data_IF_225360579831
#
_entry.id   IF_225360579831
#
_cell.length_a   1.000
_cell.length_b   1.000
_cell.length_c   1.000
_cell.angle_alpha   90.00
_cell.angle_beta   90.00
_cell.angle_gamma   90.00
#
_symmetry.space_group_name_H-M   'P 1'
#
loop_
_entity.id
_entity.type
_entity.pdbx_description
1 polymer ?
#
# COMPACT_ATOMS: atom_id res chain seq x y z
N UNK A 1 0.64 -24.07 14.83
CA UNK A 1 -0.89 -22.73 15.07
C UNK A 1 -0.41 -21.92 13.80
N UNK A 2 -1.27 -21.69 12.98
CA UNK A 2 -1.53 -21.00 12.02
C UNK A 2 -1.14 -19.34 12.38
N UNK A 3 -0.33 -18.90 11.22
CA UNK A 3 -0.03 -17.53 11.62
C UNK A 3 -1.14 -16.72 11.16
N UNK A 4 -1.57 -15.68 12.12
CA UNK A 4 -3.03 -14.94 11.80
C UNK A 4 -2.55 -13.72 11.28
N UNK A 5 -3.15 -13.04 10.11
CA UNK A 5 -2.59 -11.98 9.68
C UNK A 5 -3.58 -11.33 9.44
N UNK A 6 -3.60 -9.77 9.76
CA UNK A 6 -4.91 -9.13 9.16
C UNK A 6 -4.14 -8.37 8.20
N UNK A 7 -4.92 -7.88 7.15
CA UNK A 7 -4.91 -7.65 6.00
C UNK A 7 -5.58 -5.88 6.01
N UNK A 8 -5.10 -4.50 5.27
CA UNK A 8 -5.42 -3.66 5.49
C UNK A 8 -5.25 -2.81 4.37
N UNK A 9 -6.34 -2.75 3.44
CA UNK A 9 -6.11 -1.94 1.99
C UNK A 9 -7.62 -1.47 1.68
N UNK A 10 -7.12 -0.34 0.46
CA UNK A 10 -8.60 -0.28 -0.20
C UNK A 10 -8.66 0.08 -1.57
N UNK A 11 -7.70 0.51 -2.08
CA UNK A 11 -7.18 0.87 -3.47
C UNK A 11 -7.18 -0.87 -4.59
N UNK A 12 -7.44 -0.86 -6.10
CA UNK A 12 -6.96 -2.02 -6.50
C UNK A 12 -5.92 -2.51 -6.57
N UNK A 13 -4.70 -1.13 -6.51
CA UNK A 13 -3.49 -2.18 -6.15
C UNK A 13 -3.40 -2.87 -5.14
N UNK A 14 -4.03 -3.08 -3.88
CA UNK A 14 -4.00 -4.38 -3.24
C UNK A 14 -4.55 -5.21 -3.56
N UNK A 15 -5.58 -5.37 -4.59
CA UNK A 15 -6.11 -6.62 -4.72
C UNK A 15 -5.57 -7.28 -5.34
N UNK A 16 -4.49 -7.76 -6.14
CA UNK A 16 -3.78 -9.21 -6.60
C UNK A 16 -3.23 -9.45 -4.96
N UNK A 17 -2.72 -8.28 -4.42
CA UNK A 17 -1.74 -9.09 -3.11
C UNK A 17 -2.91 -9.79 -1.87
N UNK A 18 -3.90 -9.06 -1.66
CA UNK A 18 -4.91 -10.39 -1.19
C UNK A 18 -5.25 -11.59 -1.74
N UNK A 19 -4.91 -11.19 -2.87
CA UNK A 19 -5.58 -12.80 -3.38
C UNK A 19 -4.81 -13.89 -3.49
N UNK A 20 -3.23 -13.42 -3.50
CA UNK A 20 -2.10 -14.13 -3.23
C UNK A 20 -1.97 -14.53 -1.88
N UNK A 21 -2.27 -13.89 -0.76
CA UNK A 21 -2.04 -13.94 0.16
C UNK A 21 -3.47 -15.12 1.17
N UNK A 22 -4.72 -15.06 0.00
CA UNK A 22 -5.43 -15.68 0.40
C UNK A 22 -5.55 -17.67 0.03
N UNK A 23 -4.15 -17.37 -1.11
CA UNK A 23 -4.07 -18.25 -1.70
C UNK A 23 -3.09 -19.31 -0.77
N UNK A 24 -2.53 -18.58 0.17
CA UNK A 24 -1.68 -19.22 0.93
C UNK A 24 -1.95 -19.73 1.97
N UNK A 25 -0.78 -20.40 2.93
CA UNK A 25 -1.16 -21.29 4.40
C UNK A 25 -1.63 -20.24 5.39
N UNK A 26 -1.22 -19.15 5.17
CA UNK A 26 -1.51 -18.31 5.94
C UNK A 26 -3.44 -17.77 6.34
N UNK A 27 -3.52 -17.55 7.89
CA UNK A 27 -4.67 -17.20 8.26
C UNK A 27 -5.00 -15.43 8.02
N UNK A 28 -5.98 -15.38 7.08
CA UNK A 28 -6.30 -14.02 7.08
C UNK A 28 -7.32 -13.47 8.17
N UNK A 29 -7.38 -13.47 9.63
CA UNK A 29 -8.28 -13.00 10.98
C UNK A 29 -9.27 -11.65 10.68
N UNK A 30 -8.71 -11.02 9.69
CA UNK A 30 -9.54 -9.64 9.40
C UNK A 30 -8.70 -9.15 8.19
N UNK A 31 -10.44 -8.39 7.33
CA UNK A 31 -9.55 -7.73 5.79
C UNK A 31 -10.60 -6.17 6.45
N UNK A 32 -9.19 -5.42 6.88
CA UNK A 32 -9.72 -3.34 6.66
C UNK A 32 -9.95 -3.10 6.04
N UNK A 33 -10.62 -2.40 5.55
CA UNK A 33 -11.15 -1.41 4.46
C UNK A 33 -11.98 -0.03 4.81
N UNK A 34 -11.61 1.24 3.69
CA UNK A 34 -12.35 2.00 3.96
C UNK A 34 -13.61 1.62 3.81
N UNK A 35 -14.56 2.65 4.36
CA UNK A 35 -16.19 2.40 4.34
C UNK A 35 -16.75 2.69 3.22
N UNK A 36 -18.14 1.99 2.27
CA UNK A 36 -18.39 2.38 1.49
C UNK A 36 -18.95 3.88 1.39
N UNK A 37 -18.82 4.39 0.02
CA UNK A 37 -18.68 5.85 -0.18
C UNK A 37 -19.85 6.15 -1.16
N UNK A 38 -21.02 7.27 -0.54
CA UNK A 38 -21.50 7.57 -1.61
C UNK A 38 -20.86 8.33 -3.01
N UNK A 39 -20.88 7.33 -4.05
CA UNK A 39 -20.14 8.07 -5.12
C UNK A 39 -21.26 8.45 -6.34
N UNK A 40 -20.70 9.06 -7.41
CA UNK A 40 -21.46 9.36 -9.07
C UNK A 40 -22.76 10.12 -8.85
N UNK A 41 -23.48 10.17 -10.12
CA UNK A 41 -24.65 11.54 -10.35
C UNK A 41 -25.50 10.49 -9.88
N UNK A 42 -25.46 9.26 -9.50
CA UNK A 42 -27.16 8.23 -8.73
C UNK A 42 -26.74 8.32 -7.26
N UNK A 43 -25.89 8.70 -6.68
CA UNK A 43 -25.60 8.48 -4.82
C UNK A 43 -25.56 6.98 -4.42
N UNK A 44 -25.31 5.90 -5.39
CA UNK A 44 -24.98 4.71 -5.49
C UNK A 44 -24.14 4.71 -3.88
N UNK A 45 -24.02 3.46 -3.28
CA UNK A 45 -22.93 3.14 -2.39
C UNK A 45 -22.13 2.19 -3.71
N UNK A 46 -20.83 2.73 -3.36
CA UNK A 46 -19.89 1.85 -3.94
C UNK A 46 -18.91 1.16 -2.64
N UNK A 47 -18.92 0.10 -2.74
CA UNK A 47 -17.79 -0.47 -2.37
C UNK A 47 -16.39 -0.16 -2.63
N UNK A 48 -15.57 -0.28 -1.71
CA UNK A 48 -13.77 -0.39 -1.96
C UNK A 48 -13.47 -1.61 -3.04
N UNK A 49 -12.62 -1.66 -3.71
CA UNK A 49 -12.72 -2.85 -4.42
C UNK A 49 -11.63 -4.16 -3.79
N UNK A 50 -10.89 -3.75 -2.53
CA UNK A 50 -10.77 -4.46 -1.42
C UNK A 50 -11.89 -5.42 -0.65
N UNK A 51 -13.04 -4.61 -0.44
CA UNK A 51 -14.15 -4.77 0.05
C UNK A 51 -15.07 -5.84 -0.73
N UNK A 52 -14.60 -5.63 -2.53
CA UNK A 52 -15.92 -6.76 -3.16
C UNK A 52 -14.91 -7.63 -3.26
N UNK A 53 -13.55 -7.62 -3.36
CA UNK A 53 -12.67 -8.96 -2.99
C UNK A 53 -12.91 -9.46 -2.18
N UNK A 54 -12.61 -9.05 -0.94
CA UNK A 54 -13.11 -9.58 0.68
C UNK A 54 -14.20 -10.56 0.54
N UNK A 55 -15.65 -9.85 0.28
CA UNK A 55 -16.66 -10.42 -0.13
C UNK A 55 -16.51 -11.96 -0.86
N UNK A 56 -16.05 -11.99 -2.03
CA UNK A 56 -15.79 -13.42 -3.27
C UNK A 56 -14.99 -14.15 -2.67
N UNK A 57 -13.82 -13.63 -1.72
CA UNK A 57 -13.10 -14.85 -1.06
C UNK A 57 -13.52 -15.45 0.38
N UNK A 58 -14.78 -14.64 0.74
CA UNK A 58 -15.27 -15.30 2.19
C UNK A 58 -14.78 -14.71 3.44
N UNK A 59 -13.80 -13.60 3.45
CA UNK A 59 -13.56 -12.88 4.12
C UNK A 59 -13.69 -12.42 5.39
N UNK A 60 -13.31 -11.78 6.38
CA UNK A 60 -14.01 -11.23 7.27
C UNK A 60 -13.43 -9.93 7.16
N UNK A 61 -14.67 -8.74 6.99
CA UNK A 61 -14.49 -7.36 7.21
C UNK A 61 -14.95 -6.69 7.61
N UNK A 62 -14.28 -5.52 8.10
CA UNK A 62 -14.31 -4.34 8.63
C UNK A 62 -13.75 -3.32 8.07
N UNK A 63 -14.84 -2.05 8.26
CA UNK A 63 -15.21 -0.70 7.92
C UNK A 63 -14.98 0.04 8.36
N UNK A 64 -13.94 0.67 9.65
CA UNK A 64 -14.03 1.37 10.66
C UNK A 64 -14.04 2.98 9.82
N UNK A 65 -15.01 4.08 10.29
CA UNK A 65 -14.65 5.32 9.68
C UNK A 65 -12.90 6.01 10.10
N UNK A 66 -12.66 5.72 11.00
CA UNK A 66 -11.36 5.91 11.75
C UNK A 66 -10.41 5.08 12.49
N UNK A 67 -9.65 4.26 12.79
CA UNK A 67 -8.80 4.06 14.08
C UNK A 67 -8.40 4.74 15.30
N UNK A 68 -8.45 5.93 14.95
CA UNK A 68 -8.01 7.14 15.77
C UNK A 68 -9.28 6.92 17.02
N UNK A 69 -9.29 7.03 18.18
CA UNK A 69 -9.91 6.94 19.15
C UNK A 69 -11.03 5.64 19.40
N UNK A 70 -10.18 4.82 18.66
CA UNK A 70 -11.43 3.52 18.33
C UNK A 70 -11.48 2.46 19.01
N UNK A 71 -11.59 2.12 20.30
CA UNK A 71 -11.20 1.34 21.51
C UNK A 71 -11.92 0.08 21.04
N UNK A 72 -13.12 -0.40 20.05
CA UNK A 72 -13.52 -1.43 19.68
C UNK A 72 -12.51 -2.01 18.59
N UNK A 73 -12.37 -1.59 17.52
CA UNK A 73 -11.11 -1.98 16.95
C UNK A 73 -9.34 -2.53 17.53
N UNK A 74 -9.02 -1.75 18.84
CA UNK A 74 -7.85 -1.47 19.09
C UNK A 74 -8.31 -3.04 20.51
N UNK A 75 -9.34 -3.32 20.83
CA UNK A 75 -9.70 -4.51 21.65
C UNK A 75 -9.50 -5.76 20.22
N UNK A 76 -10.23 -5.77 19.58
CA UNK A 76 -10.49 -6.28 18.31
C UNK A 76 -8.92 -6.91 17.86
N UNK A 77 -8.19 -6.31 17.49
CA UNK A 77 -6.69 -6.09 17.32
C UNK A 77 -6.27 -6.98 18.51
N UNK A 78 -6.15 -6.61 19.28
CA UNK A 78 -5.23 -7.16 20.39
C UNK A 78 -5.63 -8.63 20.85
N UNK A 79 -7.14 -8.79 21.03
CA UNK A 79 -7.66 -9.88 21.06
C UNK A 79 -7.04 -10.89 19.57
N UNK A 80 -6.92 -10.56 18.65
CA UNK A 80 -6.62 -11.47 17.87
C UNK A 80 -5.19 -11.85 17.51
N UNK A 81 -4.04 -10.88 18.54
CA UNK A 81 -2.97 -10.88 18.40
C UNK A 81 -2.03 -11.25 17.06
N UNK A 82 -1.99 -10.74 16.47
CA UNK A 82 -2.00 -11.25 14.60
C UNK A 82 -0.68 -10.90 14.90
N UNK A 83 0.06 -12.04 13.64
CA UNK A 83 1.83 -12.53 13.81
C UNK A 83 2.49 -11.34 13.05
N UNK A 84 1.51 -10.45 12.32
CA UNK A 84 1.52 -9.20 11.37
C UNK A 84 0.49 -8.67 10.44
N UNK A 85 0.77 -7.51 10.98
CA UNK A 85 -0.61 -6.59 9.89
C UNK A 85 0.15 -6.03 8.63
N UNK A 86 -0.80 -5.93 7.66
CA UNK A 86 -0.57 -5.90 6.53
C UNK A 86 -0.88 -4.71 5.90
N UNK A 87 -0.46 -3.72 5.61
CA UNK A 87 -0.80 -2.34 5.20
C UNK A 87 -1.08 -1.96 3.61
N UNK A 88 -1.87 -1.91 2.80
CA UNK A 88 -1.47 -1.21 1.16
C UNK A 88 -2.67 -0.81 0.81
N UNK A 89 -2.24 0.46 0.82
CA UNK A 89 -2.78 1.47 0.16
C UNK A 89 -4.01 1.60 1.07
N UNK A 90 -4.37 1.67 2.42
CA UNK A 90 -5.43 1.58 3.20
C UNK A 90 -5.98 3.05 3.36
N UNK A 91 -5.13 4.43 3.12
CA UNK A 91 -5.88 5.43 3.22
C UNK A 91 -6.42 5.58 4.75
N UNK A 92 -5.44 5.10 5.74
CA UNK A 92 -5.69 5.46 7.28
C UNK A 92 -5.11 5.86 7.99
N UNK A 93 -4.65 7.02 8.48
CA UNK A 93 -3.68 7.22 9.89
C UNK A 93 -3.69 5.96 10.55
N UNK A 94 -2.93 4.95 10.38
CA UNK A 94 -2.42 4.19 12.15
C UNK A 94 -2.09 4.72 12.95
N UNK A 95 -3.09 4.74 14.53
CA UNK A 95 -2.45 5.50 15.64
C UNK A 95 -1.26 4.96 16.07
N UNK A 96 -0.40 5.53 16.97
CA UNK A 96 0.75 4.83 17.50
C UNK A 96 0.09 3.59 18.33
N UNK A 97 -0.60 3.69 19.18
CA UNK A 97 -1.23 2.73 20.24
C UNK A 97 -1.65 1.41 19.39
N UNK A 98 -1.34 1.18 17.76
CA UNK A 98 -2.09 -0.25 17.38
C UNK A 98 -0.78 -0.26 17.10
N UNK A 99 0.22 0.30 16.49
CA UNK A 99 1.58 -0.42 15.82
C UNK A 99 1.89 -1.33 16.89
N UNK A 100 2.16 -1.54 17.93
CA UNK A 100 2.61 -2.91 18.89
C UNK A 100 1.60 -3.84 19.21
N UNK A 101 0.31 -3.66 18.85
CA UNK A 101 -0.49 -4.99 18.88
C UNK A 101 0.04 -6.15 17.99
N UNK A 102 0.56 -5.89 17.03
CA UNK A 102 1.23 -7.31 16.60
C UNK A 102 2.60 -7.73 16.46
N UNK A 103 3.21 -9.23 16.44
CA UNK A 103 3.81 -9.38 16.98
C UNK A 103 5.12 -8.74 15.86
N UNK A 104 4.96 -8.93 14.91
CA UNK A 104 5.96 -8.93 13.91
C UNK A 104 6.06 -7.13 13.14
N UNK A 105 4.91 -6.74 14.00
CA UNK A 105 4.70 -5.16 13.56
C UNK A 105 3.58 -4.92 12.61
N UNK A 106 3.66 -3.92 11.57
CA UNK A 106 2.72 -3.44 10.81
C UNK A 106 3.74 -3.01 9.24
N UNK A 107 3.28 -3.87 8.31
CA UNK A 107 4.13 -4.24 7.50
C UNK A 107 3.34 -3.31 6.20
N UNK A 108 4.18 -2.28 5.06
CA UNK A 108 3.89 -1.58 4.21
C UNK A 108 3.98 -2.09 3.05
N UNK A 109 3.74 -2.06 1.74
CA UNK A 109 4.28 -2.00 0.91
C UNK A 109 3.86 -0.85 -0.19
N UNK A 110 5.43 -0.28 -0.14
CA UNK A 110 4.90 1.33 -0.97
C UNK A 110 5.63 0.96 -2.26
N UNK A 111 4.86 2.03 -2.99
CA UNK A 111 5.08 1.84 -4.67
C UNK A 111 6.12 2.58 -4.83
N UNK A 112 6.95 2.75 -4.64
CA UNK A 112 8.69 3.56 -5.06
C UNK A 112 9.85 2.91 -4.67
N UNK A 113 10.82 3.31 -4.81
CA UNK A 113 11.90 3.29 -4.18
C UNK A 113 12.72 3.77 -3.45
N UNK A 114 12.39 3.62 -1.80
CA UNK A 114 12.31 4.34 -0.66
C UNK A 114 13.84 4.89 -0.64
N UNK A 115 14.40 5.87 0.01
CA UNK A 115 13.64 6.64 0.79
C UNK A 115 12.81 8.20 -0.44
N UNK A 116 12.84 7.12 -1.66
CA UNK A 116 12.22 8.60 -2.53
C UNK A 116 10.92 8.21 -2.97
N UNK A 117 9.89 9.29 -3.18
CA UNK A 117 8.61 9.08 -3.19
C UNK A 117 7.79 8.86 -2.34
N UNK A 118 7.85 9.08 -0.35
CA UNK A 118 7.52 8.88 0.59
C UNK A 118 5.85 9.75 0.05
N UNK A 119 4.75 9.05 0.95
CA UNK A 119 3.68 9.44 0.64
C UNK A 119 2.12 8.71 -0.23
N UNK A 120 1.34 9.69 -0.88
CA UNK A 120 0.16 9.31 -1.31
C UNK A 120 0.02 8.99 -3.14
N UNK A 121 0.95 9.83 -3.55
CA UNK A 121 0.99 9.48 -5.23
C UNK A 121 2.36 8.91 -5.88
N UNK A 122 2.97 8.23 -4.79
CA UNK A 122 4.62 7.68 -5.86
C UNK A 122 4.38 7.22 -7.39
N UNK A 123 3.52 6.70 -7.60
CA UNK A 123 3.15 6.23 -9.14
C UNK A 123 3.15 6.99 -10.09
N UNK A 124 2.38 8.23 -9.47
CA UNK A 124 2.09 9.33 -10.77
C UNK A 124 3.01 10.32 -10.69
N UNK A 125 3.80 10.46 -9.41
CA UNK A 125 5.25 11.34 -10.04
C UNK A 125 6.06 10.70 -10.61
N UNK A 126 6.38 9.28 -10.06
CA UNK A 126 7.88 8.50 -11.08
C UNK A 126 7.25 8.74 -12.68
N UNK A 127 5.99 8.78 -13.11
CA UNK A 127 5.72 9.18 -14.79
C UNK A 127 6.19 10.56 -14.54
N UNK A 128 5.30 11.05 -14.04
CA UNK A 128 5.45 12.80 -14.56
C UNK A 128 6.81 13.63 -14.16
N UNK A 129 7.94 12.89 -13.75
CA UNK A 129 9.62 13.42 -13.12
C UNK A 129 9.99 12.43 -14.46
N UNK A 130 9.24 11.68 -15.53
CA UNK A 130 9.96 10.86 -16.47
C UNK A 130 11.23 9.97 -15.76
N UNK A 131 11.12 9.69 -14.52
CA UNK A 131 12.10 8.39 -14.00
C UNK A 131 12.47 6.83 -14.80
N UNK A 132 13.75 6.55 -14.99
CA UNK A 132 13.42 5.37 -15.87
C UNK A 132 13.09 4.22 -15.21
N UNK A 133 13.08 4.11 -13.59
CA UNK A 133 12.88 2.94 -12.44
C UNK A 133 12.45 3.60 -11.75
N UNK A 134 11.45 2.64 -11.16
CA UNK A 134 10.81 2.59 -10.28
C UNK A 134 10.61 1.11 -9.33
N UNK A 135 9.49 1.20 -8.49
CA UNK A 135 9.80 -0.21 -7.91
C UNK A 135 8.79 0.04 -6.65
N UNK A 136 8.53 -1.17 -6.10
CA UNK A 136 8.27 -1.32 -4.37
C UNK A 136 9.28 -1.77 -3.25
N UNK A 137 8.78 -1.20 -2.47
CA UNK A 137 9.32 -1.56 -1.32
C UNK A 137 8.36 -1.76 0.07
N UNK A 138 9.44 -2.64 0.37
CA UNK A 138 8.78 -3.57 1.96
C UNK A 138 9.15 -2.98 2.72
N UNK A 139 8.66 -2.02 3.79
CA UNK A 139 8.99 -1.33 4.93
C UNK A 139 7.88 -1.81 6.42
N UNK A 140 8.38 -1.46 7.64
CA UNK A 140 7.72 -1.22 8.69
C UNK A 140 7.32 -0.27 8.65
N UNK A 141 6.26 0.09 9.21
CA UNK A 141 5.50 1.42 9.61
C UNK A 141 5.74 1.58 10.88
N UNK A 142 6.06 2.98 10.52
CA UNK A 142 6.45 3.88 12.26
C UNK A 142 5.78 5.40 12.01
N UNK A 143 5.40 5.92 13.26
CA UNK A 143 5.43 7.07 12.99
C UNK A 143 4.99 8.17 12.30
N UNK A 144 6.02 8.12 11.52
CA UNK A 144 6.42 9.27 10.40
C UNK A 144 6.02 8.56 8.76
N UNK A 145 5.85 9.65 8.12
CA UNK A 145 5.06 8.94 6.69
C UNK A 145 6.28 8.25 6.00
N UNK A 146 5.91 7.22 5.47
CA UNK A 146 6.54 6.52 4.76
C UNK A 146 8.48 6.24 5.41
N UNK A 147 8.63 6.56 6.59
CA UNK A 147 9.95 6.61 6.89
C UNK A 147 10.37 5.39 7.43
N UNK A 148 9.86 4.63 8.40
CA UNK A 148 10.56 2.94 8.59
C UNK A 148 10.82 2.58 7.93
N UNK A 149 11.94 1.63 8.79
CA UNK A 149 13.24 0.74 8.07
C UNK A 149 12.46 -0.38 6.79
N UNK A 150 13.25 -0.23 6.08
CA UNK A 150 13.21 -1.17 4.82
C UNK A 150 13.59 -2.97 4.86
N UNK A 151 12.69 -3.18 4.25
CA UNK A 151 13.36 -5.00 4.54
C UNK A 151 13.87 -5.26 2.83
N UNK A 152 13.03 -4.85 2.11
CA UNK A 152 13.26 -5.26 0.19
C UNK A 152 12.82 -4.05 -0.48
N UNK A 153 13.70 -4.07 -1.43
CA UNK A 153 12.72 -2.86 -2.48
C UNK A 153 13.54 -3.66 -3.85
N UNK A 154 11.90 -4.08 -4.94
CA UNK A 154 12.44 -4.88 -5.82
C UNK A 154 12.00 -3.67 -7.03
N UNK A 155 13.01 -3.48 -8.31
CA UNK A 155 13.06 -2.59 -9.30
C UNK A 155 12.57 -3.02 -10.37
N UNK A 156 11.42 -1.98 -11.00
CA UNK A 156 11.37 -1.90 -12.61
C UNK A 156 11.60 -1.38 -13.30
N UNK A 157 11.59 -1.34 -14.41
CA UNK A 157 12.11 -0.04 -15.27
C UNK A 157 10.65 0.66 -16.58
N UNK A 158 10.67 1.88 -16.31
CA UNK A 158 9.34 2.49 -16.96
C UNK A 158 9.51 2.32 -18.16
N UNK A 159 8.77 1.93 -19.17
CA UNK A 159 8.75 2.62 -20.65
C UNK A 159 8.55 3.89 -20.81
N UNK A 160 8.93 4.60 -21.83
CA UNK A 160 8.32 5.99 -21.92
C UNK A 160 7.02 6.03 -22.39
N UNK A 161 6.32 4.56 -22.81
CA UNK A 161 4.92 4.98 -23.07
C UNK A 161 4.06 4.36 -22.12
N UNK A 162 4.19 4.19 -20.83
CA UNK A 162 3.85 3.34 -19.98
C UNK A 162 2.92 4.63 -18.86
N UNK A 163 1.59 4.65 -18.83
CA UNK A 163 0.48 5.49 -17.81
C UNK A 163 0.65 4.65 -16.83
N UNK A 164 0.38 5.72 -16.13
CA UNK A 164 0.26 5.77 -14.44
C UNK A 164 -0.98 4.53 -14.30
N UNK A 165 -1.87 4.17 -14.89
CA UNK A 165 -2.70 3.47 -14.64
C UNK A 165 -2.25 1.79 -15.28
N UNK A 166 -1.11 1.39 -15.97
CA UNK A 166 -0.46 0.20 -16.37
C UNK A 166 0.62 0.29 -15.56
N UNK A 167 1.55 1.28 -15.15
CA UNK A 167 2.94 1.58 -13.86
C UNK A 167 1.83 0.47 -12.57
N UNK A 168 0.75 0.88 -12.49
CA UNK A 168 0.27 0.59 -10.90
C UNK A 168 -0.25 -0.92 -10.87
N UNK A 169 -0.57 -1.57 -12.13
CA UNK A 169 -1.14 -2.72 -12.11
C UNK A 169 0.40 -3.63 -12.21
N UNK A 170 1.75 -3.36 -12.92
CA UNK A 170 2.76 -3.99 -13.15
C UNK A 170 3.21 -4.02 -11.64
N UNK A 171 3.57 -2.83 -10.70
CA UNK A 171 4.10 -3.00 -9.29
C UNK A 171 2.93 -3.62 -8.24
N UNK A 172 1.38 -3.89 -8.75
CA UNK A 172 0.63 -4.49 -7.73
C UNK A 172 1.14 -6.13 -7.95
N UNK A 173 1.31 -6.51 -9.64
CA UNK A 173 1.65 -7.95 -9.67
C UNK A 173 2.92 -8.34 -9.14
N UNK A 174 4.06 -7.54 -9.48
CA UNK A 174 5.14 -7.86 -8.46
C UNK A 174 5.42 -7.74 -7.19
N UNK A 175 4.35 -6.66 -6.45
CA UNK A 175 3.78 -7.00 -5.07
C UNK A 175 3.26 -8.75 -4.84
N UNK A 176 2.06 -8.76 -5.48
CA UNK A 176 1.70 -9.99 -4.95
C UNK A 176 2.71 -10.98 -5.25
N UNK A 177 3.89 -11.30 -6.52
CA UNK A 177 4.58 -12.27 -6.48
C UNK A 177 5.46 -12.30 -5.35
N UNK A 178 6.05 -11.03 -4.73
CA UNK A 178 6.76 -11.12 -3.87
C UNK A 178 6.32 -11.28 -2.42
N UNK A 179 4.89 -11.13 -2.22
CA UNK A 179 4.66 -10.71 -0.84
C UNK A 179 5.16 -12.33 0.03
N UNK A 180 5.12 -13.29 -0.73
CA UNK A 180 4.81 -14.43 0.42
C UNK A 180 6.27 -14.83 0.97
N UNK A 181 7.23 -13.99 0.17
CA UNK A 181 8.52 -14.58 0.52
C UNK A 181 9.27 -14.02 1.53
N UNK A 182 8.58 -12.70 1.44
CA UNK A 182 8.84 -11.41 2.46
C UNK A 182 8.40 -11.41 3.75
N UNK A 183 6.80 -11.79 3.81
CA UNK A 183 6.34 -12.23 5.07
C UNK A 183 6.74 -13.99 5.69
N UNK A 184 7.14 -14.27 4.65
CA UNK A 184 7.87 -15.87 5.55
C UNK A 184 9.51 -15.71 5.81
N UNK A 185 10.58 -14.56 5.32
CA UNK A 185 11.31 -13.97 6.10
C UNK A 185 11.19 -13.59 7.44
N UNK A 186 10.06 -12.78 7.73
CA UNK A 186 9.66 -12.02 8.68
C UNK A 186 9.76 -12.98 10.23
N UNK A 187 8.42 -13.41 9.67
CA UNK A 187 7.91 -14.94 10.55
C UNK A 187 9.06 -15.73 11.04
N UNK A 188 10.05 -15.95 10.21
CA UNK A 188 11.10 -16.90 10.43
C UNK A 188 11.97 -16.42 10.97
N UNK A 189 12.26 -14.86 11.31
CA UNK A 189 13.04 -13.75 11.89
C UNK A 189 14.75 -13.77 11.19
N UNK A 190 14.33 -13.96 9.86
CA UNK A 190 15.27 -13.95 8.83
C UNK A 190 15.40 -12.79 8.17
N UNK A 191 14.44 -11.91 8.57
CA UNK A 191 14.17 -10.56 7.53
C UNK A 191 15.40 -9.60 8.63
N UNK A 192 16.01 -8.55 7.89
CA UNK A 192 16.77 -7.72 7.97
C UNK A 192 16.67 -6.44 7.28
N UNK A 193 15.93 -5.84 8.51
CA UNK A 193 14.89 -4.51 8.23
C UNK A 193 15.69 -2.95 8.09
N UNK A 194 16.48 -2.54 7.33
CA UNK A 194 17.51 -1.48 7.06
C UNK A 194 16.90 -0.28 7.31
N UNK A 195 17.36 0.87 8.23
CA UNK A 195 16.79 2.41 8.35
C UNK A 195 17.62 3.14 6.85
N UNK A 196 16.36 3.93 6.66
CA UNK A 196 16.20 4.98 5.49
C UNK A 196 17.43 6.01 5.49
N UNK A 197 17.93 6.16 4.50
CA UNK A 197 18.57 7.76 4.22
C UNK A 197 17.56 8.70 4.41
N UNK A 198 17.02 9.88 5.88
CA UNK A 198 16.51 10.46 5.69
C UNK A 198 16.71 11.44 4.39
N UNK A 199 18.19 11.94 4.34
CA UNK A 199 18.87 13.07 3.45
C UNK A 199 18.30 13.00 2.23
N UNK A 200 17.73 11.74 1.63
CA UNK A 200 17.81 11.57 0.23
C UNK A 200 16.27 11.43 0.58
N UNK A 201 15.05 11.68 1.21
CA UNK A 201 13.94 11.43 1.26
C UNK A 201 13.18 12.57 0.38
N UNK A 202 12.29 12.51 -1.20
CA UNK A 202 11.62 13.11 -1.36
C UNK A 202 10.41 12.85 -1.16
N UNK A 203 9.02 13.42 -1.50
CA UNK A 203 7.56 13.39 -1.34
C UNK A 203 6.72 13.81 -2.59
N UNK A 204 5.88 12.76 -2.30
CA UNK A 204 4.83 12.45 -3.50
C UNK A 204 3.16 13.04 -2.50
N UNK A 205 3.10 14.09 -3.22
CA UNK A 205 1.81 14.75 -2.25
C UNK A 205 0.55 13.87 -3.28
N UNK A 206 -0.81 13.89 -2.67
CA UNK A 206 -1.79 13.73 -3.21
C UNK A 206 -2.04 14.63 -4.59
N UNK A 207 -1.84 13.98 -5.44
CA UNK A 207 -2.87 14.60 -6.79
C UNK A 207 -4.27 15.34 -6.56
N UNK A 208 -4.36 16.28 -6.43
CA UNK A 208 -5.55 17.20 -6.29
C UNK A 208 -6.28 17.28 -7.79
N UNK A 209 -7.63 17.14 -8.07
CA UNK A 209 -8.09 17.45 -9.15
C UNK A 209 -8.63 18.54 -9.17
N UNK A 210 -7.85 19.95 -9.69
CA UNK A 210 -8.75 21.22 -9.63
C UNK A 210 -9.40 21.22 -10.69
N UNK A 211 -10.94 22.01 -10.32
CA UNK A 211 -11.77 22.10 -11.56
C UNK A 211 -11.21 22.61 -12.63
N UNK A 212 -11.65 22.47 -13.65
CA UNK A 212 -11.18 23.45 -14.69
C UNK A 212 -9.96 23.54 -15.26
N UNK A 213 -8.56 23.02 -14.50
CA UNK A 213 -7.01 23.19 -15.38
C UNK A 213 -6.33 22.41 -15.15
N UNK A 214 -5.76 21.77 -15.94
CA UNK A 214 -4.73 20.79 -16.05
C UNK A 214 -3.68 21.76 -16.20
N UNK A 215 -2.64 21.83 -14.92
CA UNK A 215 -1.41 22.08 -14.91
C UNK A 215 -0.81 21.05 -15.22
N UNK A 216 -1.28 20.76 -16.62
CA UNK A 216 0.04 19.42 -17.33
C UNK A 216 1.26 21.10 -17.60
N UNK A 217 2.16 20.60 -17.21
CA UNK A 217 4.16 21.11 -17.56
C UNK A 217 4.04 20.75 -18.86
N UNK A 218 3.64 21.29 -20.11
CA UNK A 218 3.87 20.68 -21.37
C UNK A 218 5.30 20.88 -21.60
N UNK A 219 5.66 19.45 -21.37
CA UNK A 219 7.40 18.90 -21.43
C UNK A 219 7.88 19.93 -23.22
N UNK A 220 8.92 20.66 -23.58
CA UNK A 220 9.04 21.50 -24.44
C UNK A 220 9.90 19.56 -25.32
N UNK A 221 8.80 19.49 -26.71
CA UNK A 221 9.45 18.66 -27.29
C UNK A 221 10.94 19.56 -27.83
N UNK A 222 11.99 18.82 -27.32
CA UNK A 222 13.06 18.83 -27.92
C UNK A 222 12.84 18.09 -29.60
N UNK A 223 12.87 19.65 -30.57
CA UNK A 223 12.88 18.59 -31.90
C UNK A 223 14.65 18.15 -32.44
N UNK A 224 13.75 16.68 -32.66
CA UNK A 224 14.97 16.35 -33.50
C UNK A 224 15.10 16.79 -34.68
N UNK A 225 16.18 17.77 -34.69
CA UNK A 225 16.71 18.45 -36.05
C UNK A 225 17.68 16.94 -36.00
N UNK A 226 17.54 16.40 -37.47
CA UNK A 226 18.67 15.70 -38.32
C UNK A 226 19.76 14.97 -38.16
#
# INVERSE_FOLDING_TARGET
>A
MSDNIIFMGTSKFAVPILEKISESKLNISAVYTQPPKKSSRGMRIQKTPIHVKSELLGLPIRTPNSLKNNNDEYNFIKKIKPTIVLVISYGQIIPKEFLDLSKNGFLNIHASILPKFRGAAPIQRAIMTQDIETGISFMKINENLDSGPVLKTYKIKIDLNLNATDLEKKLSQLAALKIIENIDSIISGKANFKEQDHSEATYAEKIIKQRGRYFGMRVPRKSLEK
#
